data_IF_664613344686
#
_entry.id   IF_664613344686
#
_cell.length_a   1.000
_cell.length_b   1.000
_cell.length_c   1.000
_cell.angle_alpha   90.00
_cell.angle_beta   90.00
_cell.angle_gamma   90.00
#
_symmetry.space_group_name_H-M   'P 1'
#
loop_
_entity.id
_entity.type
_entity.pdbx_description
1 polymer ?
#
# COMPACT_ATOMS: atom_id res chain seq x y z
N UNK A 1 5.92 -73.82 -9.82
CA UNK A 1 6.43 -72.45 -9.04
C UNK A 1 5.80 -71.13 -9.48
N UNK A 2 5.00 -70.77 -8.91
CA UNK A 2 4.06 -69.52 -9.51
C UNK A 2 4.69 -68.40 -8.48
N UNK A 3 5.19 -67.24 -9.41
CA UNK A 3 5.65 -66.24 -8.84
C UNK A 3 4.37 -65.25 -8.96
N UNK A 4 3.93 -64.78 -7.69
CA UNK A 4 3.27 -64.06 -7.22
C UNK A 4 3.93 -62.55 -7.27
N UNK A 5 3.96 -61.69 -8.89
CA UNK A 5 4.10 -59.93 -8.60
C UNK A 5 3.30 -60.13 -7.96
N UNK A 6 3.73 -59.53 -6.38
CA UNK A 6 2.66 -58.31 -5.51
C UNK A 6 3.18 -57.44 -6.08
N UNK A 7 2.34 -56.71 -6.83
CA UNK A 7 2.00 -54.97 -7.16
C UNK A 7 2.21 -54.24 -5.92
N UNK A 8 3.40 -53.80 -5.38
CA UNK A 8 2.98 -52.60 -4.45
C UNK A 8 2.34 -50.92 -5.46
N UNK A 9 0.87 -51.18 -4.64
CA UNK A 9 0.69 -49.71 -5.17
C UNK A 9 1.19 -48.91 -4.29
N UNK A 10 1.30 -48.02 -4.89
CA UNK A 10 2.86 -46.67 -4.48
C UNK A 10 0.95 -45.77 -4.60
N UNK A 11 0.45 -45.39 -3.36
CA UNK A 11 -0.23 -44.50 -3.38
C UNK A 11 0.64 -43.59 -2.79
N UNK A 12 0.81 -42.65 -4.13
CA UNK A 12 1.27 -41.17 -4.03
C UNK A 12 0.38 -40.23 -3.32
N UNK A 13 0.41 -40.40 -1.53
CA UNK A 13 -0.22 -39.30 -0.94
C UNK A 13 0.18 -37.25 -1.98
N UNK A 14 -0.88 -37.04 -2.69
CA UNK A 14 -0.78 -35.92 -2.94
C UNK A 14 -0.60 -35.09 -1.81
N UNK A 15 0.29 -34.54 -1.48
CA UNK A 15 0.21 -33.48 -0.34
C UNK A 15 -0.70 -32.31 -0.91
N UNK A 16 -1.61 -31.96 -0.50
CA UNK A 16 -2.28 -31.10 -0.73
C UNK A 16 -1.90 -29.82 0.00
N UNK A 17 -0.78 -29.02 -0.68
CA UNK A 17 -0.35 -27.88 -0.04
C UNK A 17 -1.58 -27.16 0.35
N UNK A 18 -2.14 -27.21 1.28
CA UNK A 18 -3.55 -26.15 1.73
C UNK A 18 -2.52 -24.83 2.12
N UNK A 19 -2.52 -23.75 1.23
CA UNK A 19 -2.15 -21.99 1.21
C UNK A 19 -3.42 -22.16 2.61
N UNK A 20 -2.78 -22.18 3.57
CA UNK A 20 -3.28 -21.80 4.92
C UNK A 20 -3.40 -20.37 4.73
N UNK A 21 -4.80 -19.62 4.29
CA UNK A 21 -4.72 -18.23 4.47
C UNK A 21 -5.33 -17.67 5.58
N UNK A 22 -4.46 -17.44 6.81
CA UNK A 22 -4.52 -16.73 7.67
C UNK A 22 -6.06 -16.09 7.82
N UNK A 23 -6.88 -15.93 8.52
CA UNK A 23 -7.92 -15.59 8.54
C UNK A 23 -7.40 -14.28 10.17
N UNK A 24 -7.38 -13.02 9.09
CA UNK A 24 -7.43 -11.51 9.87
C UNK A 24 -6.20 -10.98 9.16
N UNK A 25 -5.97 -11.36 8.17
CA UNK A 25 -5.24 -10.36 7.23
C UNK A 25 -6.16 -9.99 6.10
N UNK A 26 -7.02 -9.22 5.81
CA UNK A 26 -7.67 -8.27 4.63
C UNK A 26 -5.98 -8.18 3.89
N UNK A 27 -5.73 -9.17 2.84
CA UNK A 27 -5.51 -8.87 1.94
C UNK A 27 -5.80 -8.27 1.04
N UNK A 28 -5.81 -6.71 1.66
CA UNK A 28 -5.92 -5.77 0.35
C UNK A 28 -4.25 -5.98 -0.04
N UNK A 29 -4.47 -6.56 -1.30
CA UNK A 29 -3.47 -6.66 -2.20
C UNK A 29 -3.38 -5.08 -2.63
N UNK A 30 -2.15 -4.45 -1.66
CA UNK A 30 -1.50 -3.15 -2.26
C UNK A 30 -1.13 -3.25 -3.40
N UNK A 31 -1.85 -2.29 -4.23
CA UNK A 31 -1.84 -1.85 -5.45
C UNK A 31 -0.82 -1.13 -5.40
N UNK A 32 0.45 -1.60 -5.98
CA UNK A 32 1.62 -0.93 -6.09
C UNK A 32 1.78 -0.76 -7.69
N UNK A 33 2.03 0.50 -8.28
CA UNK A 33 1.96 1.46 -7.87
C UNK A 33 0.10 1.90 -8.23
N UNK A 34 -0.22 2.77 -7.12
CA UNK A 34 -2.22 3.47 -7.30
C UNK A 34 -2.05 4.26 -7.91
N UNK A 35 -2.61 4.64 -9.40
CA UNK A 35 -2.78 5.38 -10.29
C UNK A 35 -4.37 6.17 -9.77
N UNK A 36 -4.73 5.73 -9.41
CA UNK A 36 -6.15 6.39 -8.73
C UNK A 36 -6.53 7.03 -8.21
N UNK A 37 -5.87 8.30 -8.48
CA UNK A 37 -5.90 9.51 -7.84
C UNK A 37 -6.13 10.82 -8.86
N UNK A 38 -7.11 11.76 -8.49
CA UNK A 38 -7.15 13.14 -9.56
C UNK A 38 -7.20 14.37 -8.38
N UNK A 39 -6.51 15.64 -8.44
CA UNK A 39 -6.79 16.63 -8.31
C UNK A 39 -7.98 17.31 -7.77
N UNK A 40 -8.65 16.58 -6.81
CA UNK A 40 -9.92 16.95 -6.00
C UNK A 40 -9.96 17.88 -5.31
N UNK A 41 -8.72 17.66 -4.44
CA UNK A 41 -8.24 19.05 -2.95
C UNK A 41 -7.71 20.36 -3.41
N UNK A 42 -6.80 20.38 -4.08
CA UNK A 42 -5.81 21.52 -4.63
C UNK A 42 -5.49 22.09 -3.70
N UNK A 43 -5.46 21.81 -2.05
CA UNK A 43 -5.08 22.52 -1.17
C UNK A 43 -3.58 22.98 -1.40
N UNK A 44 -2.83 24.28 -1.19
CA UNK A 44 -1.15 23.94 -1.26
C UNK A 44 -0.64 24.31 0.08
N UNK A 45 0.43 24.20 0.83
CA UNK A 45 0.75 24.76 1.63
C UNK A 45 1.72 23.56 2.63
N UNK A 46 2.40 23.32 3.99
CA UNK A 46 3.16 22.40 4.69
C UNK A 46 2.20 21.76 5.49
N UNK A 47 1.86 20.67 4.70
CA UNK A 47 1.15 19.45 5.02
C UNK A 47 1.47 18.56 5.74
N UNK A 48 2.90 18.12 5.52
CA UNK A 48 3.62 17.14 6.52
C UNK A 48 3.86 17.32 8.14
N UNK A 49 3.06 16.51 9.06
CA UNK A 49 3.15 16.80 10.03
C UNK A 49 4.52 16.16 11.06
N UNK A 50 5.47 16.35 10.49
CA UNK A 50 6.66 15.39 11.18
C UNK A 50 7.74 15.44 9.91
N UNK A 51 8.98 15.30 10.16
CA UNK A 51 10.03 15.13 9.23
C UNK A 51 10.10 13.18 8.48
N UNK A 52 10.93 12.67 7.75
CA UNK A 52 10.94 12.05 7.32
C UNK A 52 9.55 11.28 7.00
N UNK A 53 8.55 11.39 6.47
CA UNK A 53 6.61 11.09 6.00
C UNK A 53 7.67 10.37 4.55
N UNK A 54 7.42 8.97 5.12
CA UNK A 54 7.62 8.57 3.52
C UNK A 54 6.52 8.82 2.77
N UNK A 55 6.55 9.00 1.34
CA UNK A 55 5.91 9.36 -0.17
C UNK A 55 6.00 7.79 -0.73
N UNK A 56 5.11 6.94 -0.86
CA UNK A 56 5.37 5.73 -1.33
C UNK A 56 4.50 6.12 -2.69
N UNK A 57 4.47 4.86 -3.40
CA UNK A 57 3.77 4.36 -4.53
C UNK A 57 2.78 3.86 -4.53
N UNK A 58 1.74 3.75 -3.62
CA UNK A 58 0.53 3.33 -3.09
C UNK A 58 0.26 3.29 -1.66
N UNK A 59 -1.29 3.67 -1.33
CA UNK A 59 -1.20 3.52 -0.28
C UNK A 59 -1.23 2.43 1.13
N UNK A 60 -0.06 1.83 1.00
CA UNK A 60 0.34 0.50 1.64
C UNK A 60 1.92 1.22 2.22
N UNK A 61 2.13 0.75 3.05
CA UNK A 61 3.81 0.41 4.02
C UNK A 61 4.51 -0.77 2.96
N UNK A 62 3.74 -1.62 1.95
CA UNK A 62 4.20 -2.47 1.31
C UNK A 62 4.55 -1.78 -0.59
N UNK A 63 4.32 -0.50 -0.54
CA UNK A 63 4.54 0.41 -1.24
C UNK A 63 5.59 1.13 -1.28
N UNK A 64 6.59 0.70 -2.37
CA UNK A 64 8.13 1.80 -2.36
C UNK A 64 7.61 2.81 -2.00
N UNK A 65 8.44 3.73 -1.16
CA UNK A 65 8.56 4.91 -0.75
C UNK A 65 9.52 5.71 -2.00
N UNK A 66 8.84 6.52 -2.86
CA UNK A 66 9.86 7.26 -3.86
C UNK A 66 10.31 8.73 -3.55
N UNK A 67 9.95 8.90 -1.88
CA UNK A 67 10.69 10.08 -1.70
C UNK A 67 10.43 10.31 -0.09
N UNK A 68 10.79 11.42 0.50
CA UNK A 68 10.28 11.69 2.34
C UNK A 68 10.36 13.00 1.65
N UNK A 69 8.88 13.30 2.64
CA UNK A 69 8.26 14.73 2.91
C UNK A 69 8.93 15.03 4.28
N UNK A 70 9.28 16.67 4.55
CA UNK A 70 9.68 17.25 5.67
C UNK A 70 8.80 18.40 6.03
N UNK A 71 8.87 19.06 7.06
CA UNK A 71 7.84 19.89 7.64
C UNK A 71 7.31 20.75 6.98
N UNK A 72 8.60 21.69 6.48
CA UNK A 72 9.06 22.49 5.70
C UNK A 72 8.67 22.44 3.94
N UNK A 73 8.38 21.26 3.76
CA UNK A 73 7.97 21.32 2.49
C UNK A 73 6.58 21.54 1.97
N UNK A 74 6.80 22.28 0.93
CA UNK A 74 5.45 23.12 0.08
C UNK A 74 4.89 21.76 -0.58
N UNK A 75 3.74 21.40 -0.55
CA UNK A 75 2.38 20.24 -0.69
C UNK A 75 1.38 20.80 -1.34
N UNK A 76 0.87 19.52 -2.38
CA UNK A 76 -0.58 20.09 -3.17
C UNK A 76 -1.00 18.78 -2.28
N UNK A 77 -1.87 18.66 -2.05
CA UNK A 77 -3.04 17.61 -1.63
C UNK A 77 -3.69 17.55 -2.87
N UNK A 78 -3.86 16.67 -3.20
CA UNK A 78 -5.09 16.04 -4.44
C UNK A 78 -5.92 15.45 -3.72
N UNK A 79 -6.09 13.69 -3.33
CA UNK A 79 -7.53 13.40 -2.97
C UNK A 79 -7.26 12.04 -2.06
N UNK A 80 -7.95 11.56 -0.68
CA UNK A 80 -7.60 10.57 -0.16
C UNK A 80 -8.17 9.20 -0.40
N UNK A 81 -8.14 8.33 -0.15
CA UNK A 81 -8.88 6.92 -0.18
C UNK A 81 -8.14 5.79 1.31
N UNK A 82 -8.97 5.03 1.52
CA UNK A 82 -9.46 3.84 2.57
C UNK A 82 -7.41 2.91 2.19
N UNK A 83 -7.08 2.98 3.18
CA UNK A 83 -5.65 1.65 2.14
C UNK A 83 -5.13 1.19 3.95
N UNK A 84 -3.84 1.07 3.85
CA UNK A 84 -3.44 0.13 5.13
C UNK A 84 -3.38 0.79 6.42
N UNK A 85 -3.91 0.37 7.07
CA UNK A 85 -4.61 1.13 8.54
C UNK A 85 -5.26 2.17 8.64
N UNK A 86 -5.83 2.56 7.60
CA UNK A 86 -6.59 4.58 7.36
C UNK A 86 -6.82 4.47 6.46
N UNK A 87 -6.74 5.86 6.54
CA UNK A 87 -6.89 7.00 5.01
C UNK A 87 -5.29 6.96 4.67
N UNK A 88 -5.29 7.29 3.53
CA UNK A 88 -3.64 8.01 2.54
C UNK A 88 -4.23 9.11 1.67
N UNK A 89 -3.87 10.01 1.44
CA UNK A 89 -3.80 11.15 1.06
C UNK A 89 -2.62 10.80 -0.33
N UNK A 90 -3.01 11.23 -1.27
CA UNK A 90 -2.26 11.17 -2.87
C UNK A 90 -1.66 12.94 -2.82
N UNK A 91 -0.62 13.09 -2.71
CA UNK A 91 0.07 14.69 -3.17
C UNK A 91 1.43 14.99 -4.01
N UNK A 92 1.69 15.86 -4.11
CA UNK A 92 2.83 16.36 -5.05
C UNK A 92 3.74 17.15 -4.19
N UNK A 93 4.72 16.69 -3.99
CA UNK A 93 6.04 17.61 -3.00
C UNK A 93 6.71 18.43 -4.18
N UNK A 94 6.25 19.60 -3.81
CA UNK A 94 6.66 20.99 -4.88
C UNK A 94 8.44 21.02 -4.46
N UNK A 95 8.74 20.91 -3.30
CA UNK A 95 10.08 20.86 -2.66
C UNK A 95 11.23 19.89 -3.09
N UNK A 96 10.63 18.68 -3.64
CA UNK A 96 11.34 17.55 -4.26
C UNK A 96 10.93 17.36 -5.85
N UNK A 97 10.17 17.79 -6.22
CA UNK A 97 9.29 17.30 -7.01
C UNK A 97 8.79 15.72 -7.33
N UNK A 98 8.46 14.62 -5.87
CA UNK A 98 7.75 13.44 -5.58
C UNK A 98 6.53 13.77 -5.44
N UNK A 99 5.88 12.85 -5.92
CA UNK A 99 4.38 12.65 -5.81
C UNK A 99 4.43 11.33 -5.64
N UNK A 100 3.02 10.77 -4.53
CA UNK A 100 2.85 9.77 -3.83
C UNK A 100 1.44 9.69 -2.81
N UNK A 101 1.32 8.28 -2.07
CA UNK A 101 0.72 8.33 -1.11
C UNK A 101 1.28 8.91 -0.06
N UNK A 102 1.05 9.60 1.29
CA UNK A 102 1.14 9.29 2.70
C UNK A 102 0.07 9.04 3.17
N UNK A 103 0.78 8.29 4.36
CA UNK A 103 -0.44 8.55 5.35
C UNK A 103 -1.18 9.56 6.30
N UNK A 104 -2.62 9.75 5.93
CA UNK A 104 -3.05 10.63 7.10
C UNK A 104 -3.15 11.12 8.12
N UNK A 105 -2.36 10.07 8.67
CA UNK A 105 -1.99 10.12 10.31
C UNK A 105 -0.48 11.20 10.39
N UNK A 106 -0.03 11.04 9.32
CA UNK A 106 1.27 11.63 8.89
C UNK A 106 1.40 13.89 8.69
N UNK A 107 -0.30 13.53 8.41
CA UNK A 107 -0.22 15.24 7.35
C UNK A 107 -1.23 15.61 8.74
N UNK A 108 -0.83 16.72 8.54
CA UNK A 108 -1.67 18.13 9.60
C UNK A 108 -3.21 17.99 8.74
N UNK A 109 -4.06 18.70 9.90
CA UNK A 109 -5.43 18.30 9.42
C UNK A 109 -5.71 16.75 8.76
N UNK A 110 -5.11 15.73 8.87
CA UNK A 110 -5.79 14.71 8.39
C UNK A 110 -5.39 14.41 6.78
N UNK A 111 -4.33 15.00 5.89
CA UNK A 111 -4.67 15.17 4.98
C UNK A 111 -5.61 15.32 3.96
N UNK A 112 -5.89 15.28 2.60
CA UNK A 112 -6.62 15.74 1.63
C UNK A 112 -8.54 15.94 1.91
N UNK A 113 -8.78 16.55 1.78
CA UNK A 113 -10.61 16.57 2.45
C UNK A 113 -11.43 16.24 1.34
N UNK A 114 -10.71 15.14 -0.04
CA UNK A 114 -11.85 15.27 -1.03
C UNK A 114 -11.63 13.62 -1.51
N UNK A 115 -12.47 13.07 -1.60
CA UNK A 115 -12.30 11.70 -1.36
C UNK A 115 -11.59 10.98 -3.03
N UNK A 116 -10.80 10.32 -3.43
CA UNK A 116 -10.72 9.77 -4.42
C UNK A 116 -11.95 9.08 -5.26
#
# INVERSE_FOLDING_TARGET
>A
MRLRSTLAAVTLAAAATVAVVLPGSPALAASCPDNGWSILDGRTGQFFNGNSVNIRTGPSTACVAVGQGQASHQVMLDCYKSGENGTWSHLYDFTTGKQGWSKDSLLVGAGANKHC
#
